data_IF_486518282343
#
_entry.id   IF_486518282343
#
_cell.length_a   1.000
_cell.length_b   1.000
_cell.length_c   1.000
_cell.angle_alpha   90.00
_cell.angle_beta   90.00
_cell.angle_gamma   90.00
#
_symmetry.space_group_name_H-M   'P 1'
#
loop_
_entity.id
_entity.type
_entity.pdbx_description
1 polymer ?
#
# COMPACT_ATOMS: atom_id res chain seq x y z
N UNK A 1 -26.80 10.74 -54.07
CA UNK A 1 -25.53 9.67 -53.53
C UNK A 1 -24.62 9.94 -52.79
N UNK A 2 -24.21 11.17 -52.60
CA UNK A 2 -23.25 11.55 -51.37
C UNK A 2 -23.61 11.26 -49.89
N UNK A 3 -24.64 10.90 -49.28
CA UNK A 3 -24.95 10.83 -47.87
C UNK A 3 -24.00 9.11 -47.40
N UNK A 4 -23.82 8.45 -48.41
CA UNK A 4 -23.65 7.03 -47.72
C UNK A 4 -21.69 6.84 -47.67
N UNK A 5 -21.01 7.74 -48.35
CA UNK A 5 -19.59 7.84 -48.01
C UNK A 5 -19.32 8.93 -46.85
N UNK A 6 -19.96 9.07 -46.42
CA UNK A 6 -19.63 9.85 -45.23
C UNK A 6 -19.80 8.96 -43.96
N UNK A 7 -20.74 8.54 -43.65
CA UNK A 7 -20.52 7.15 -42.70
C UNK A 7 -19.86 5.88 -42.59
N UNK A 8 -19.03 5.61 -43.49
CA UNK A 8 -18.08 4.88 -43.49
C UNK A 8 -16.71 5.35 -43.13
N UNK A 9 -16.50 6.43 -43.07
CA UNK A 9 -15.01 7.08 -42.27
C UNK A 9 -15.02 7.58 -41.48
N UNK A 10 -16.48 7.66 -40.38
CA UNK A 10 -16.34 8.22 -39.10
C UNK A 10 -16.71 6.98 -38.11
N UNK A 11 -17.47 5.57 -38.24
CA UNK A 11 -17.37 4.24 -38.08
C UNK A 11 -16.27 3.70 -37.55
N UNK A 12 -14.69 3.58 -38.02
CA UNK A 12 -13.37 3.38 -37.09
C UNK A 12 -13.07 4.63 -36.34
N UNK A 13 -13.72 5.95 -36.29
CA UNK A 13 -13.00 6.82 -35.55
C UNK A 13 -14.13 6.69 -34.14
N UNK A 14 -15.12 6.63 -34.17
CA UNK A 14 -16.19 5.89 -33.42
C UNK A 14 -15.84 4.51 -32.69
N UNK A 15 -15.25 3.54 -33.37
CA UNK A 15 -15.19 2.39 -32.78
C UNK A 15 -13.54 2.77 -31.77
N UNK A 16 -12.71 3.30 -32.50
CA UNK A 16 -11.18 3.42 -31.87
C UNK A 16 -11.34 4.38 -30.50
N UNK A 17 -12.25 5.33 -30.14
CA UNK A 17 -12.81 5.82 -29.22
C UNK A 17 -13.66 5.19 -27.77
N UNK A 18 -14.32 3.91 -28.72
CA UNK A 18 -14.94 3.39 -27.95
C UNK A 18 -14.10 2.33 -26.90
N UNK A 19 -12.93 1.66 -27.90
CA UNK A 19 -11.61 1.23 -27.54
C UNK A 19 -10.98 2.15 -26.42
N UNK A 20 -10.40 3.66 -26.48
CA UNK A 20 -10.04 4.02 -25.61
C UNK A 20 -10.30 4.46 -24.61
N UNK A 21 -12.01 4.59 -24.20
CA UNK A 21 -12.85 4.53 -23.25
C UNK A 21 -13.06 3.31 -22.39
N UNK A 22 -12.54 2.29 -22.81
CA UNK A 22 -12.52 0.95 -21.78
C UNK A 22 -11.89 0.39 -21.44
N UNK A 23 -10.12 0.88 -21.93
CA UNK A 23 -9.08 1.32 -21.18
C UNK A 23 -8.72 2.23 -19.75
N UNK A 24 -9.90 3.05 -19.78
CA UNK A 24 -9.54 4.32 -18.83
C UNK A 24 -10.23 3.64 -17.60
N UNK A 25 -10.93 2.18 -17.10
CA UNK A 25 -11.67 2.03 -15.74
C UNK A 25 -11.66 0.96 -15.85
N UNK A 26 -10.51 -0.23 -15.92
CA UNK A 26 -10.59 -1.47 -15.19
C UNK A 26 -10.48 -1.46 -13.68
N UNK A 27 -11.53 -1.65 -12.83
CA UNK A 27 -11.93 -1.63 -11.79
C UNK A 27 -10.88 -2.78 -10.85
N UNK A 28 -10.50 -2.18 -9.78
CA UNK A 28 -9.10 -2.94 -9.21
C UNK A 28 -9.95 -3.91 -8.95
N UNK A 29 -10.01 -5.53 -8.97
CA UNK A 29 -10.66 -6.28 -8.61
C UNK A 29 -10.25 -6.69 -7.10
N UNK A 30 -11.53 -6.31 -6.72
CA UNK A 30 -11.71 -6.32 -5.22
C UNK A 30 -11.48 -7.90 -4.72
N UNK A 31 -10.28 -8.10 -3.99
CA UNK A 31 -9.83 -9.40 -3.32
C UNK A 31 -10.64 -9.57 -2.76
N UNK A 32 -11.04 -11.00 -3.12
CA UNK A 32 -12.36 -11.62 -1.57
C UNK A 32 -10.89 -12.44 -0.56
N UNK A 33 -10.36 -11.85 0.27
CA UNK A 33 -9.82 -12.37 0.65
C UNK A 33 -8.98 -12.01 1.43
N UNK A 34 -7.66 -12.37 2.13
CA UNK A 34 -6.21 -11.45 2.86
C UNK A 34 -5.74 -10.75 1.90
N UNK A 35 -5.93 -9.40 1.79
CA UNK A 35 -5.25 -8.11 0.75
C UNK A 35 -5.00 -6.69 1.83
N UNK A 36 -4.19 -5.83 0.94
CA UNK A 36 -3.96 -4.63 1.49
C UNK A 36 -4.43 -3.68 0.43
N UNK A 37 -5.17 -2.52 0.63
CA UNK A 37 -5.19 -1.77 -0.34
C UNK A 37 -5.21 0.02 0.09
N UNK A 38 -4.85 0.29 -1.18
CA UNK A 38 -4.17 2.19 -1.17
C UNK A 38 -5.77 2.62 -1.24
N UNK A 39 -6.27 3.18 -0.65
CA UNK A 39 -7.02 4.83 -1.14
C UNK A 39 -6.54 6.03 -0.87
N UNK A 40 -6.80 6.95 -1.95
CA UNK A 40 -6.42 8.76 -1.79
C UNK A 40 -8.01 9.21 -1.37
N UNK A 41 -7.60 10.50 -0.83
CA UNK A 41 -8.43 11.31 -0.53
C UNK A 41 -9.75 11.36 -1.05
N UNK A 42 -9.73 10.79 -2.22
CA UNK A 42 -11.18 10.72 -3.14
C UNK A 42 -12.15 9.82 -3.31
N UNK A 43 -11.02 8.25 -2.24
CA UNK A 43 -11.98 6.85 -2.38
C UNK A 43 -11.35 6.27 -3.28
N UNK A 44 -10.74 7.00 -4.21
CA UNK A 44 -10.24 5.98 -5.65
C UNK A 44 -8.78 5.21 -4.87
N UNK A 45 -9.12 3.32 -5.38
CA UNK A 45 -7.57 2.64 -5.21
C UNK A 45 -6.87 2.79 -5.76
N UNK A 46 -5.77 2.80 -5.47
CA UNK A 46 -4.57 3.81 -6.18
C UNK A 46 -3.30 2.61 -6.09
N UNK A 47 -3.87 1.15 -4.91
CA UNK A 47 -2.82 0.09 -4.90
C UNK A 47 -3.65 -0.85 -3.89
N UNK A 48 -3.76 -2.31 -4.84
CA UNK A 48 -4.39 -3.67 -3.95
C UNK A 48 -3.84 -4.99 -4.65
N UNK A 49 -3.38 -5.24 -3.42
CA UNK A 49 -2.70 -6.79 -3.81
C UNK A 49 -3.52 -7.47 -2.34
N UNK A 50 -3.25 -9.20 -2.62
CA UNK A 50 -3.45 -10.35 -1.80
C UNK A 50 -1.96 -10.06 -0.85
N UNK A 51 -2.27 -10.19 0.68
CA UNK A 51 -1.55 -10.51 1.71
C UNK A 51 -1.00 -11.84 1.91
N UNK A 52 -0.02 -12.42 1.50
CA UNK A 52 0.11 -14.05 2.41
C UNK A 52 0.51 -13.99 3.16
N UNK A 53 -0.45 -14.96 4.74
CA UNK A 53 -0.55 -14.92 6.26
C UNK A 53 0.74 -14.91 6.68
N UNK A 54 1.62 -15.70 5.28
CA UNK A 54 2.98 -16.24 6.14
C UNK A 54 3.88 -14.80 5.55
N UNK A 55 3.94 -14.23 4.84
CA UNK A 55 5.16 -13.54 4.45
C UNK A 55 4.55 -12.08 3.99
N UNK A 56 3.55 -11.28 4.95
CA UNK A 56 2.94 -9.84 4.40
C UNK A 56 4.07 -8.71 4.31
N UNK A 57 5.16 -9.06 4.22
CA UNK A 57 6.16 -7.80 3.93
C UNK A 57 5.87 -7.52 2.64
N UNK A 58 6.05 -7.99 1.75
CA UNK A 58 6.08 -7.42 0.10
C UNK A 58 4.67 -6.45 -0.45
N UNK A 59 3.69 -7.11 0.15
CA UNK A 59 2.56 -6.36 -0.11
C UNK A 59 2.47 -5.27 0.55
N UNK A 60 2.59 -5.44 2.08
CA UNK A 60 2.57 -4.14 3.11
C UNK A 60 3.43 -2.64 2.47
N UNK A 61 4.74 -3.48 2.18
CA UNK A 61 5.82 -2.28 1.43
C UNK A 61 5.56 -2.20 0.50
N UNK A 62 4.86 -2.97 -0.73
CA UNK A 62 4.45 -1.96 -1.67
C UNK A 62 3.61 -0.96 -1.64
N UNK A 63 2.23 -1.43 -0.96
CA UNK A 63 1.26 -0.59 -0.48
C UNK A 63 2.19 0.99 0.06
N UNK A 64 2.67 0.89 1.12
CA UNK A 64 3.70 1.84 1.69
C UNK A 64 4.64 2.75 0.99
N UNK A 65 4.87 2.23 -0.15
CA UNK A 65 6.17 2.65 -0.94
C UNK A 65 5.01 3.70 -2.17
N UNK A 66 3.54 3.07 -2.23
CA UNK A 66 2.75 4.10 -3.42
C UNK A 66 2.49 4.90 -2.76
N UNK A 67 2.35 4.97 -1.13
CA UNK A 67 2.13 6.07 -0.21
C UNK A 67 3.39 6.88 -0.62
N UNK A 68 4.12 6.44 -0.34
CA UNK A 68 5.69 7.41 -0.23
C UNK A 68 6.13 7.99 -1.33
N UNK A 69 5.52 7.57 -2.94
CA UNK A 69 5.70 8.34 -3.72
C UNK A 69 5.09 9.58 -4.30
N UNK A 70 4.44 9.85 -2.69
CA UNK A 70 3.71 11.34 -3.30
C UNK A 70 2.77 11.81 -4.05
N UNK A 71 2.59 10.75 -5.13
CA UNK A 71 1.98 11.08 -6.11
C UNK A 71 0.32 11.17 -6.33
N UNK A 72 -0.05 10.91 -4.92
CA UNK A 72 -1.33 10.92 -4.54
C UNK A 72 -2.07 11.45 -3.38
N UNK A 73 -0.95 12.39 -2.45
CA UNK A 73 -1.34 13.14 -1.16
C UNK A 73 -1.94 12.18 -0.35
N UNK A 74 -2.78 12.92 0.58
CA UNK A 74 -2.73 11.76 1.80
C UNK A 74 -4.04 10.18 1.26
N UNK A 75 -3.30 9.64 2.21
CA UNK A 75 -3.72 7.94 2.00
C UNK A 75 -4.24 7.25 2.93
N UNK A 76 -5.41 6.42 2.51
CA UNK A 76 -5.60 5.44 3.56
C UNK A 76 -5.01 4.25 3.31
N UNK A 77 -4.20 3.64 4.14
CA UNK A 77 -3.59 1.78 3.51
C UNK A 77 -4.75 1.21 4.62
N UNK A 78 -5.37 0.45 4.18
CA UNK A 78 -6.26 -0.53 4.81
C UNK A 78 -5.81 -2.17 4.42
N UNK A 79 -5.73 -2.94 5.69
CA UNK A 79 -5.02 -4.53 5.91
C UNK A 79 -6.38 -5.12 5.96
N UNK A 80 -6.66 -6.05 5.32
CA UNK A 80 -7.95 -7.43 6.00
C UNK A 80 -7.76 -7.64 7.24
N UNK A 81 -9.12 -8.00 8.31
CA UNK A 81 -8.13 -8.29 9.26
C UNK A 81 -7.69 -9.94 9.18
N UNK A 82 -7.02 -10.01 9.78
CA UNK A 82 -6.54 -11.55 10.04
C UNK A 82 -5.31 -11.86 10.72
N UNK A 83 -4.16 -12.66 10.89
CA UNK A 83 -3.62 -12.75 11.53
C UNK A 83 -1.74 -12.72 10.24
N UNK A 84 -1.01 -11.86 10.45
CA UNK A 84 0.01 -12.00 9.65
C UNK A 84 1.78 -11.43 9.94
N UNK A 85 2.29 -12.59 8.94
CA UNK A 85 3.65 -12.51 9.46
C UNK A 85 4.67 -11.52 8.67
N UNK A 86 5.10 -10.82 9.86
CA UNK A 86 6.38 -9.78 9.20
C UNK A 86 7.71 -10.22 9.18
N UNK A 87 8.14 -10.61 8.20
CA UNK A 87 9.62 -11.11 7.56
C UNK A 87 10.46 -10.20 7.56
N UNK A 88 10.29 -8.83 7.55
CA UNK A 88 11.09 -7.57 7.35
C UNK A 88 10.60 -6.35 8.27
N UNK A 89 11.27 -5.22 8.55
CA UNK A 89 10.10 -4.17 8.96
C UNK A 89 10.06 -3.27 7.34
N UNK A 90 8.96 -3.32 7.60
CA UNK A 90 8.23 -1.54 6.86
C UNK A 90 8.69 -1.06 6.93
N UNK A 91 8.91 0.31 5.79
CA UNK A 91 9.52 1.41 6.18
C UNK A 91 7.65 2.70 6.00
N UNK A 92 7.51 2.72 7.22
CA UNK A 92 6.43 3.88 7.23
C UNK A 92 6.47 4.83 5.94
N UNK A 93 5.54 5.85 5.48
CA UNK A 93 4.91 6.60 5.15
C UNK A 93 4.77 7.94 5.58
N UNK A 94 5.19 9.25 5.00
CA UNK A 94 4.12 10.53 5.97
C UNK A 94 2.75 10.52 4.86
N UNK A 95 1.43 11.17 5.39
CA UNK A 95 0.43 11.58 4.54
C UNK A 95 -0.28 10.37 5.04
N UNK A 96 -0.38 9.35 6.07
CA UNK A 96 -1.23 8.41 5.93
C UNK A 96 -1.92 8.22 6.95
N UNK A 97 -2.71 7.06 6.79
CA UNK A 97 -3.74 6.20 8.13
C UNK A 97 -3.14 4.84 7.76
N UNK A 98 -2.50 4.33 8.26
CA UNK A 98 -2.66 3.08 8.33
C UNK A 98 -3.79 2.37 9.24
N UNK A 99 -5.08 1.75 8.40
CA UNK A 99 -6.21 1.17 9.62
C UNK A 99 -5.59 -0.38 9.77
N UNK A 100 -5.47 -1.28 10.88
CA UNK A 100 -5.20 -2.15 10.99
C UNK A 100 -6.38 -3.00 12.01
N UNK A 101 -7.25 -2.35 11.82
CA UNK A 101 -8.23 -2.73 12.65
C UNK A 101 -8.65 -4.42 12.56
N UNK A 102 -8.04 -4.85 13.42
CA UNK A 102 -8.88 -6.67 13.58
C UNK A 102 -7.88 -7.17 12.79
N UNK A 103 -6.48 -6.58 12.75
CA UNK A 103 -5.35 -7.09 12.10
C UNK A 103 -4.10 -7.35 13.17
N UNK A 104 -3.88 -8.66 13.25
CA UNK A 104 -2.42 -8.49 14.18
C UNK A 104 -1.37 -9.14 13.38
N UNK A 105 -0.10 -8.32 13.52
CA UNK A 105 1.10 -8.53 13.01
C UNK A 105 2.04 -8.83 13.84
N UNK A 106 2.62 -10.35 13.60
CA UNK A 106 3.73 -11.02 13.69
C UNK A 106 5.39 -10.28 13.48
N UNK A 107 6.03 -9.80 14.42
CA UNK A 107 7.23 -10.24 14.13
C UNK A 107 8.18 -11.43 14.16
N UNK A 108 8.25 -11.89 12.91
CA UNK A 108 8.87 -12.88 12.36
C UNK A 108 10.28 -12.97 11.28
N UNK A 109 10.84 -11.53 11.96
CA UNK A 109 12.16 -11.04 11.32
C UNK A 109 13.18 -11.84 12.07
N UNK A 110 14.19 -12.61 11.39
CA UNK A 110 14.96 -13.44 11.97
C UNK A 110 16.69 -12.45 12.43
N UNK A 111 16.30 -11.59 12.34
CA UNK A 111 17.36 -10.40 12.89
C UNK A 111 16.94 -9.73 14.17
N UNK A 112 17.37 -8.50 14.42
CA UNK A 112 17.03 -7.50 14.83
C UNK A 112 15.82 -6.46 14.78
N UNK A 113 15.06 -6.57 13.78
CA UNK A 113 13.80 -6.27 12.95
C UNK A 113 12.80 -5.78 13.57
N UNK A 114 12.04 -4.52 12.97
CA UNK A 114 10.87 -4.24 13.94
C UNK A 114 9.86 -4.42 13.15
N UNK A 115 8.35 -4.28 13.24
CA UNK A 115 7.78 -4.87 12.35
C UNK A 115 7.41 -3.22 11.53
N UNK A 116 7.42 -2.71 12.29
CA UNK A 116 7.68 -0.95 11.70
C UNK A 116 8.64 -0.14 11.62
N UNK A 117 9.18 0.86 10.71
CA UNK A 117 10.11 1.81 10.98
C UNK A 117 9.78 2.80 10.19
N UNK A 118 11.06 4.21 11.15
CA UNK A 118 10.66 5.47 9.82
C UNK A 118 11.53 5.67 8.70
N UNK A 119 10.71 6.19 7.61
CA UNK A 119 11.95 6.52 6.84
C UNK A 119 13.60 6.91 6.61
N UNK A 120 13.99 7.34 7.93
CA UNK A 120 15.25 7.92 8.31
C UNK A 120 16.11 6.57 8.78
N UNK A 121 15.20 5.55 8.90
CA UNK A 121 15.72 4.17 9.31
C UNK A 121 16.37 3.19 8.30
N UNK A 122 15.77 3.08 7.51
CA UNK A 122 15.83 2.30 6.41
C UNK A 122 17.50 2.14 5.60
N UNK A 123 18.11 3.78 5.61
CA UNK A 123 19.49 4.21 4.74
C UNK A 123 19.64 3.82 3.55
N UNK A 124 18.18 3.74 3.24
CA UNK A 124 18.40 3.72 1.62
C UNK A 124 18.34 5.31 0.95
N UNK A 125 19.43 6.24 1.16
CA UNK A 125 19.73 7.24 0.12
C UNK A 125 18.42 8.28 0.16
N UNK A 126 18.06 8.58 0.71
CA UNK A 126 17.26 9.98 0.96
C UNK A 126 18.07 10.62 2.42
N UNK A 127 18.07 11.69 2.77
CA UNK A 127 18.43 12.35 3.64
C UNK A 127 16.84 12.48 4.51
N UNK A 128 16.24 11.96 5.25
CA UNK A 128 15.15 11.79 5.82
C UNK A 128 15.99 12.10 6.79
N UNK A 129 16.26 13.63 7.29
CA UNK A 129 16.71 14.27 8.15
C UNK A 129 15.98 14.90 9.24
N UNK A 130 16.16 14.83 10.51
CA UNK A 130 15.01 16.20 11.46
C UNK A 130 13.75 15.40 11.73
N UNK A 131 12.99 16.21 12.33
CA UNK A 131 11.85 15.89 12.90
C UNK A 131 10.99 15.69 11.61
N UNK A 132 11.16 16.00 10.15
CA UNK A 132 10.28 15.84 9.10
C UNK A 132 10.41 14.34 8.37
N UNK A 133 10.98 13.17 9.20
CA UNK A 133 11.31 12.12 8.60
C UNK A 133 9.70 11.62 8.20
N UNK A 134 8.73 11.71 9.15
CA UNK A 134 7.60 11.04 9.28
C UNK A 134 6.80 12.24 9.75
N UNK A 135 5.81 12.49 8.73
CA UNK A 135 4.86 13.58 9.22
C UNK A 135 3.25 12.93 9.01
N UNK A 136 2.10 13.44 9.75
CA UNK A 136 0.89 12.79 9.13
C UNK A 136 0.64 11.59 9.20
N UNK A 137 1.32 10.70 10.09
CA UNK A 137 0.87 9.45 9.73
C UNK A 137 0.41 9.20 10.86
N UNK A 138 -0.56 8.77 10.75
CA UNK A 138 -1.97 7.64 12.08
C UNK A 138 -1.83 6.33 11.80
N UNK A 139 -1.29 5.54 12.54
CA UNK A 139 -1.13 4.16 13.02
C UNK A 139 -2.90 3.68 14.04
N UNK A 140 -3.84 3.27 13.19
CA UNK A 140 -5.03 2.89 13.68
C UNK A 140 -5.29 1.46 13.98
N UNK A 141 -5.83 0.76 15.35
CA UNK A 141 -6.23 -0.60 15.67
C UNK A 141 -5.00 -1.04 15.31
N UNK A 142 -5.44 -2.54 15.59
CA UNK A 142 -4.13 -4.19 15.51
C UNK A 142 -3.51 -4.19 16.67
N UNK A 143 -3.16 -5.20 16.46
CA UNK A 143 -2.34 -6.05 17.50
C UNK A 143 -1.24 -5.68 16.56
N UNK A 144 0.35 -5.09 17.53
CA UNK A 144 1.89 -5.76 17.20
C UNK A 144 2.04 -6.74 18.29
N UNK A 145 2.73 -8.25 17.65
CA UNK A 145 3.20 -8.70 18.66
C UNK A 145 4.74 -9.88 17.65
N UNK A 146 5.24 -10.54 18.96
CA UNK A 146 6.36 -11.54 17.91
C UNK A 146 5.80 -12.77 17.89
N UNK A 147 6.09 -13.18 16.90
CA UNK A 147 5.86 -14.53 16.49
C UNK A 147 6.64 -15.79 17.63
N UNK A 148 6.00 -16.42 17.46
CA UNK A 148 6.45 -17.58 18.13
C UNK A 148 7.68 -18.28 18.18
N UNK A 149 8.62 -17.69 18.87
CA UNK A 149 9.68 -18.21 18.46
C UNK A 149 11.11 -17.42 18.49
N UNK A 150 10.78 -15.97 18.36
CA UNK A 150 11.18 -15.18 18.01
C UNK A 150 11.76 -14.38 19.52
N UNK A 151 12.89 -14.43 19.52
CA UNK A 151 13.54 -14.30 20.65
C UNK A 151 14.35 -12.28 20.67
N UNK A 152 14.17 -12.23 19.57
CA UNK A 152 15.33 -11.19 19.05
C UNK A 152 15.49 -9.54 20.19
N UNK A 153 14.19 -9.54 20.89
CA UNK A 153 14.23 -8.20 22.02
C UNK A 153 14.31 -7.09 21.31
N UNK A 154 13.55 -6.90 19.91
CA UNK A 154 13.65 -5.79 19.22
C UNK A 154 12.26 -5.20 19.15
N UNK A 155 12.51 -3.77 19.42
CA UNK A 155 10.90 -2.20 19.50
C UNK A 155 9.93 -3.56 18.08
N UNK A 156 8.66 -3.24 18.31
CA UNK A 156 8.13 -3.70 17.47
C UNK A 156 7.48 -2.89 16.59
N UNK A 157 7.55 -1.26 16.87
CA UNK A 157 7.79 0.04 16.16
C UNK A 157 8.98 0.59 16.72
N UNK A 158 9.44 1.35 15.77
CA UNK A 158 11.00 1.84 16.06
C UNK A 158 10.99 3.53 15.34
N UNK A 159 10.11 4.45 15.90
CA UNK A 159 10.39 5.70 15.23
C UNK A 159 11.75 6.18 15.80
N UNK A 160 12.59 6.73 14.47
CA UNK A 160 13.96 7.77 14.46
C UNK A 160 13.63 8.95 14.36
N UNK A 161 14.53 10.38 15.03
CA UNK A 161 14.47 11.39 14.38
C UNK A 161 15.70 11.74 14.38
#
# INVERSE_FOLDING_TARGET
>A
MQKMRFFRRCLPLLLAFWLLLAVAGAPFAAYAGESVTVRDSSGQVRYAAPMDPENAYPALQSALDTVRSGAYGTCTVTVTPGKYRMTKSAVLASDMTLNLTGVTLLNANAGKGNIFISPNRDRTGKDYTGYSALENCTLRGGTLDYAPGNTNGSCLLRLAH
#
